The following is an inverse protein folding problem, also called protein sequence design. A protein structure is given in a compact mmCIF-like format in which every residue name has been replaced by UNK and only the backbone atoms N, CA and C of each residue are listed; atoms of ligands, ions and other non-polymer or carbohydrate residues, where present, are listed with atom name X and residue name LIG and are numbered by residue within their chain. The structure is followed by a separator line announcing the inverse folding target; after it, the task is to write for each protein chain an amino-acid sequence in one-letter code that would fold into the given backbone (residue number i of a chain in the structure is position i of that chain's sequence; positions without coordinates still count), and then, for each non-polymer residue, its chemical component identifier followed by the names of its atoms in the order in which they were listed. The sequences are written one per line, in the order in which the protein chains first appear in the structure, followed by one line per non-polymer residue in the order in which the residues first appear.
data_IF_041709457440
#
_entry.id   IF_041709457440
#
_cell.length_a   1.000
_cell.length_b   1.000
_cell.length_c   1.000
_cell.angle_alpha   90.00
_cell.angle_beta   90.00
_cell.angle_gamma   90.00
#
_symmetry.space_group_name_H-M   'P 1'
#
loop_
_entity.id
_entity.type
_entity.pdbx_description
1 polymer ?
#
# COMPACT_ATOMS: atom_id res chain seq x y z
N UNK A 1 -19.77 -46.92 -54.66
CA UNK A 1 -18.60 -46.86 -53.19
C UNK A 1 -17.88 -45.95 -53.13
N UNK A 2 -18.54 -44.73 -52.38
CA UNK A 2 -17.96 -43.57 -52.06
C UNK A 2 -18.43 -43.46 -50.84
N UNK A 3 -19.25 -43.81 -49.68
CA UNK A 3 -19.41 -43.32 -48.21
C UNK A 3 -18.01 -43.14 -47.18
N UNK A 4 -17.23 -42.95 -47.76
CA UNK A 4 -15.90 -43.28 -46.74
C UNK A 4 -15.26 -42.21 -46.97
N UNK A 5 -15.33 -40.74 -46.86
CA UNK A 5 -15.15 -39.33 -46.64
C UNK A 5 -15.63 -38.59 -45.66
N UNK A 6 -15.05 -39.53 -44.37
CA UNK A 6 -14.32 -38.83 -43.36
C UNK A 6 -14.60 -37.56 -42.94
N UNK A 7 -15.83 -37.68 -42.29
CA UNK A 7 -15.99 -36.07 -40.97
C UNK A 7 -15.13 -36.71 -39.80
N UNK A 8 -14.22 -36.12 -40.23
CA UNK A 8 -13.49 -35.63 -39.00
C UNK A 8 -13.60 -34.92 -38.76
N UNK A 9 -15.26 -33.86 -38.01
CA UNK A 9 -14.90 -33.55 -36.56
C UNK A 9 -14.47 -33.60 -35.95
N UNK A 10 -13.27 -33.15 -35.51
CA UNK A 10 -12.87 -33.04 -34.56
C UNK A 10 -13.52 -32.01 -33.06
N UNK A 11 -14.14 -33.13 -32.40
CA UNK A 11 -15.09 -33.43 -31.59
C UNK A 11 -14.08 -32.62 -30.54
N UNK A 12 -13.10 -31.61 -30.70
CA UNK A 12 -12.44 -31.05 -29.47
C UNK A 12 -13.30 -30.96 -28.40
N UNK A 13 -13.13 -32.05 -27.21
CA UNK A 13 -13.51 -31.52 -26.01
C UNK A 13 -13.34 -30.26 -25.39
N UNK A 14 -15.03 -29.65 -25.08
CA UNK A 14 -14.61 -28.21 -24.67
C UNK A 14 -13.44 -28.10 -23.46
N UNK A 15 -12.18 -27.74 -24.14
CA UNK A 15 -11.84 -27.36 -23.01
C UNK A 15 -12.41 -26.21 -21.79
N UNK A 16 -12.35 -27.30 -21.10
CA UNK A 16 -12.55 -26.44 -19.59
C UNK A 16 -12.08 -25.01 -19.24
N UNK A 17 -12.30 -23.92 -19.43
CA UNK A 17 -11.78 -22.65 -18.88
C UNK A 17 -11.16 -22.99 -17.76
N UNK A 18 -9.57 -22.98 -17.53
CA UNK A 18 -8.70 -22.80 -16.42
C UNK A 18 -9.46 -22.16 -15.03
N UNK A 19 -10.61 -21.19 -15.33
CA UNK A 19 -11.45 -20.80 -14.49
C UNK A 19 -11.87 -21.00 -13.74
N UNK A 20 -12.55 -22.40 -14.06
CA UNK A 20 -13.20 -23.69 -13.71
C UNK A 20 -12.33 -24.36 -12.61
N UNK A 21 -11.10 -24.23 -12.49
CA UNK A 21 -10.24 -24.80 -11.25
C UNK A 21 -10.45 -24.47 -10.14
N UNK A 22 -10.37 -25.27 -8.97
CA UNK A 22 -10.43 -24.55 -7.63
C UNK A 22 -9.54 -23.68 -6.96
N UNK A 23 -10.07 -22.07 -6.29
CA UNK A 23 -9.38 -21.48 -5.79
C UNK A 23 -7.99 -22.02 -5.55
N UNK A 24 -7.45 -22.78 -4.75
CA UNK A 24 -6.49 -22.88 -4.74
C UNK A 24 -5.45 -23.53 -5.68
N UNK A 25 -5.92 -23.97 -6.50
CA UNK A 25 -5.24 -24.12 -7.76
C UNK A 25 -4.44 -22.96 -9.13
N UNK A 26 -5.27 -22.35 -9.02
CA UNK A 26 -5.56 -21.26 -9.27
C UNK A 26 -4.42 -20.17 -9.03
N UNK A 27 -4.69 -19.74 -7.32
CA UNK A 27 -3.37 -19.78 -6.29
C UNK A 27 -2.09 -19.85 -6.69
N UNK A 28 -1.89 -21.24 -6.93
CA UNK A 28 -0.81 -21.96 -7.32
C UNK A 28 -0.13 -21.45 -8.40
N UNK A 29 -1.20 -20.97 -9.27
CA UNK A 29 -0.17 -20.43 -10.84
C UNK A 29 -0.17 -19.23 -10.44
N UNK A 30 -0.83 -18.41 -9.86
CA UNK A 30 -0.67 -16.94 -9.36
C UNK A 30 0.96 -16.36 -8.73
N UNK A 31 1.29 -17.61 -7.85
CA UNK A 31 2.52 -17.57 -7.15
C UNK A 31 3.40 -18.62 -8.40
N UNK A 32 3.65 -18.34 -9.22
CA UNK A 32 4.39 -19.12 -10.22
C UNK A 32 5.48 -17.78 -10.50
N UNK A 33 6.81 -17.97 -10.32
CA UNK A 33 7.80 -17.45 -10.57
C UNK A 33 8.12 -16.32 -12.11
N UNK A 34 7.14 -17.29 -13.16
CA UNK A 34 7.07 -16.69 -14.61
C UNK A 34 6.05 -15.57 -14.82
N UNK A 35 5.34 -15.64 -13.82
CA UNK A 35 4.60 -14.35 -13.85
C UNK A 35 5.09 -13.12 -13.35
N UNK A 36 4.77 -12.02 -13.67
CA UNK A 36 5.63 -10.61 -12.64
C UNK A 36 4.38 -9.87 -12.14
N UNK A 37 4.53 -9.06 -11.66
CA UNK A 37 3.06 -8.36 -11.11
C UNK A 37 2.76 -7.60 -12.15
N UNK A 38 3.26 -7.17 -12.97
CA UNK A 38 2.31 -6.58 -14.45
C UNK A 38 1.54 -7.91 -15.12
N UNK A 39 2.00 -8.74 -15.14
CA UNK A 39 1.11 -9.70 -15.59
C UNK A 39 -0.07 -10.33 -14.71
N UNK A 40 0.07 -10.40 -13.26
CA UNK A 40 -0.90 -10.68 -11.83
C UNK A 40 -1.85 -9.66 -12.17
N UNK A 41 -1.00 -8.42 -12.43
CA UNK A 41 -2.78 -7.24 -12.86
C UNK A 41 -3.39 -7.09 -14.34
N UNK A 42 -2.87 -7.67 -15.27
CA UNK A 42 -3.80 -7.75 -16.16
C UNK A 42 -4.59 -9.16 -16.09
N UNK A 43 -3.96 -10.02 -15.42
CA UNK A 43 -4.76 -10.88 -14.99
C UNK A 43 -5.85 -10.96 -14.25
N UNK A 44 -5.67 -10.10 -13.40
CA UNK A 44 -6.70 -9.63 -12.08
C UNK A 44 -7.81 -8.92 -13.00
N UNK A 45 -7.59 -8.25 -14.19
CA UNK A 45 -8.41 -7.57 -14.63
C UNK A 45 -9.54 -8.36 -15.77
N UNK A 46 -9.07 -9.58 -16.20
CA UNK A 46 -9.92 -10.16 -16.77
C UNK A 46 -11.40 -10.96 -16.63
N UNK A 47 -11.26 -11.54 -15.45
CA UNK A 47 -12.48 -11.99 -14.74
C UNK A 47 -12.50 -11.84 -13.61
N UNK A 48 -13.31 -12.05 -12.59
CA UNK A 48 -13.52 -12.24 -11.36
C UNK A 48 -12.82 -13.86 -10.28
N UNK A 49 -12.52 -14.48 -11.39
CA UNK A 49 -12.11 -15.82 -10.72
C UNK A 49 -10.26 -15.37 -10.12
N UNK A 50 -9.76 -14.77 -11.43
CA UNK A 50 -8.81 -14.34 -11.21
C UNK A 50 -8.49 -13.24 -10.75
N UNK A 51 -9.13 -12.79 -10.31
CA UNK A 51 -9.32 -11.48 -9.05
C UNK A 51 -9.12 -11.70 -7.59
N UNK A 52 -9.85 -12.73 -7.37
CA UNK A 52 -9.91 -13.68 -6.25
C UNK A 52 -8.65 -14.01 -6.20
N UNK A 53 -8.36 -14.74 -6.97
CA UNK A 53 -6.93 -15.93 -6.90
C UNK A 53 -5.51 -14.41 -7.02
N UNK A 54 -5.65 -13.71 -7.40
CA UNK A 54 -4.70 -12.31 -7.61
C UNK A 54 -4.78 -11.78 -6.04
N UNK A 55 -6.04 -11.23 -5.33
CA UNK A 55 -5.73 -10.68 -4.00
C UNK A 55 -5.38 -11.44 -2.99
N UNK A 56 -4.97 -12.85 -3.12
CA UNK A 56 -3.72 -13.63 -2.50
C UNK A 56 -2.61 -13.38 -2.47
N UNK A 57 -2.47 -12.76 -3.30
CA UNK A 57 -0.60 -11.75 -3.89
C UNK A 57 -0.88 -10.56 -3.59
N UNK A 58 -1.81 -9.75 -3.87
CA UNK A 58 -2.11 -8.21 -3.81
C UNK A 58 -1.87 -7.79 -1.97
N UNK A 59 -2.48 -8.60 -1.52
CA UNK A 59 -3.38 -8.52 0.00
C UNK A 59 -2.51 -9.60 1.03
N UNK A 60 -1.46 -9.88 0.78
CA UNK A 60 -0.55 -10.93 1.32
C UNK A 60 -0.05 -9.97 2.23
N UNK A 61 0.46 -9.09 2.00
CA UNK A 61 1.22 -8.02 3.12
C UNK A 61 0.85 -6.83 2.60
N UNK A 62 0.28 -6.24 3.79
CA UNK A 62 -0.15 -4.90 3.74
C UNK A 62 0.42 -3.70 4.61
N UNK A 63 0.98 -2.64 4.42
CA UNK A 63 1.61 -1.52 4.61
C UNK A 63 0.54 -0.54 5.41
N UNK A 64 1.25 0.02 6.90
CA UNK A 64 0.53 1.12 7.45
C UNK A 64 1.70 2.16 7.61
N UNK A 65 1.70 3.38 7.70
CA UNK A 65 2.32 4.45 8.09
C UNK A 65 1.68 5.44 8.71
N UNK A 66 2.04 6.35 9.33
CA UNK A 66 1.80 7.86 9.94
C UNK A 66 1.05 8.67 8.59
N UNK A 67 0.73 8.16 8.06
CA UNK A 67 -0.17 8.61 6.77
C UNK A 67 -1.31 8.96 6.57
N UNK A 68 -2.20 9.81 6.67
CA UNK A 68 -4.14 9.39 6.48
C UNK A 68 -4.42 8.52 5.56
N UNK A 69 -3.97 8.62 4.31
CA UNK A 69 -3.96 7.28 3.25
C UNK A 69 -3.51 5.99 3.41
N UNK A 70 -2.74 5.96 4.22
CA UNK A 70 -2.32 4.58 4.20
C UNK A 70 -3.25 3.53 5.87
N UNK A 71 -4.12 4.78 6.75
CA UNK A 71 -4.50 4.62 7.40
C UNK A 71 -5.64 4.06 6.92
N UNK A 72 -6.27 5.07 6.03
CA UNK A 72 -7.75 4.95 5.62
C UNK A 72 -7.89 3.76 4.67
N UNK A 73 -6.63 3.12 3.75
CA UNK A 73 -6.34 1.90 2.85
C UNK A 73 -6.59 0.47 4.14
N UNK A 74 -6.06 0.52 4.89
CA UNK A 74 -5.47 -0.39 6.25
C UNK A 74 -7.08 -0.64 6.49
N UNK A 75 -7.58 0.55 7.24
CA UNK A 75 -9.33 0.15 7.69
C UNK A 75 -9.99 -0.03 6.53
N UNK A 76 -9.94 0.23 5.29
CA UNK A 76 -10.77 -0.33 4.01
C UNK A 76 -10.45 -1.88 3.17
N UNK A 77 -9.21 -2.04 4.02
CA UNK A 77 -9.22 -3.50 3.64
C UNK A 77 -9.46 -4.55 5.20
N UNK A 78 -9.23 -4.06 6.21
CA UNK A 78 -9.49 -4.84 7.02
C UNK A 78 -11.09 -4.99 6.89
N UNK A 79 -12.26 -3.77 7.02
CA UNK A 79 -13.84 -4.03 6.47
C UNK A 79 -14.04 -4.60 5.21
N UNK A 80 -13.53 -5.33 4.18
CA UNK A 80 -13.53 -5.81 3.30
C UNK A 80 -13.04 -6.95 3.54
N UNK A 81 -14.22 -8.21 3.69
CA UNK A 81 -14.02 -9.84 4.38
C UNK A 81 -13.18 -10.35 3.53
N UNK A 82 -13.37 -10.02 1.83
CA UNK A 82 -12.73 -10.51 0.71
C UNK A 82 -11.39 -10.43 0.48
N UNK A 83 -11.09 -9.61 1.19
CA UNK A 83 -9.52 -8.69 1.16
C UNK A 83 -8.84 -9.41 2.36
N UNK A 84 -9.20 -9.27 3.71
CA UNK A 84 -9.16 -9.57 4.98
C UNK A 84 -8.22 -10.30 5.02
N UNK A 85 -9.21 -11.94 4.65
CA UNK A 85 -9.09 -13.18 4.24
C UNK A 85 -7.69 -13.62 3.98
N UNK A 86 -6.91 -12.53 3.10
CA UNK A 86 -6.02 -12.57 2.66
C UNK A 86 -4.67 -11.86 2.91
N UNK A 87 -4.99 -11.37 4.18
CA UNK A 87 -4.02 -10.75 5.10
C UNK A 87 -3.19 -11.00 5.78
N UNK A 88 -1.79 -12.10 5.44
CA UNK A 88 -1.09 -12.53 6.56
C UNK A 88 0.14 -11.64 7.46
N UNK A 89 0.41 -10.59 6.66
CA UNK A 89 1.57 -9.56 7.12
C UNK A 89 1.06 -8.50 6.91
N UNK A 90 1.16 -7.84 8.27
CA UNK A 90 1.16 -6.33 8.29
C UNK A 90 3.09 -5.62 8.18
N UNK A 91 2.63 -4.29 7.51
CA UNK A 91 4.25 -4.16 7.61
C UNK A 91 3.99 -2.18 8.20
N UNK A 92 4.40 -1.65 9.49
CA UNK A 92 4.69 -0.51 9.67
C UNK A 92 5.93 -0.26 8.81
N UNK A 93 5.00 1.34 8.53
CA UNK A 93 6.19 1.71 7.37
C UNK A 93 6.64 3.18 8.32
N UNK A 94 7.91 3.19 9.03
CA UNK A 94 8.15 4.05 10.06
C UNK A 94 8.92 5.84 9.19
N UNK A 95 8.12 6.48 9.20
CA UNK A 95 8.27 7.73 8.74
C UNK A 95 9.01 8.51 9.74
N UNK A 96 10.26 9.47 9.91
CA UNK A 96 10.97 10.33 10.97
C UNK A 96 10.54 11.56 10.16
N UNK A 97 9.22 12.29 10.13
CA UNK A 97 8.83 13.33 10.10
C UNK A 97 8.77 14.29 11.58
N UNK A 98 9.57 15.40 11.83
CA UNK A 98 9.03 16.64 12.38
C UNK A 98 9.02 17.48 11.32
N UNK A 99 8.23 18.88 12.53
CA UNK A 99 8.37 20.09 12.13
C UNK A 99 9.83 20.96 11.63
N UNK A 100 9.75 21.35 9.92
CA UNK A 100 10.64 21.69 9.52
C UNK A 100 11.92 20.56 9.07
N UNK A 101 11.86 19.06 9.27
CA UNK A 101 12.36 18.55 8.40
C UNK A 101 12.30 18.78 7.37
N UNK A 102 11.66 18.97 6.51
CA UNK A 102 12.12 19.32 5.07
C UNK A 102 12.54 20.23 4.54
N UNK A 103 12.73 21.31 5.05
CA UNK A 103 13.84 22.50 5.26
C UNK A 103 14.83 22.06 5.73
N UNK A 104 15.17 21.35 6.17
CA UNK A 104 16.93 20.51 6.54
C UNK A 104 17.30 19.28 5.14
N UNK A 105 16.39 18.94 4.72
CA UNK A 105 16.79 17.96 3.39
C UNK A 105 17.82 18.41 2.61
N UNK A 106 18.79 17.54 2.29
CA UNK A 106 19.86 18.07 1.47
C UNK A 106 19.17 18.10 0.06
N UNK A 107 19.82 19.09 -0.77
CA UNK A 107 18.61 19.50 -1.78
C UNK A 107 19.37 18.37 -2.86
N UNK A 108 18.34 17.91 -3.13
CA UNK A 108 19.15 16.63 -4.14
C UNK A 108 18.54 17.15 -5.87
N UNK A 109 18.63 18.13 -6.16
CA UNK A 109 18.84 18.49 -7.34
C UNK A 109 19.93 19.15 -7.95
N UNK A 110 20.13 18.33 -8.92
CA UNK A 110 21.41 18.03 -9.49
C UNK A 110 22.12 19.51 -10.25
N UNK A 111 22.17 20.65 -9.29
CA UNK A 111 22.77 21.55 -9.64
C UNK A 111 21.85 22.45 -11.10
N UNK A 112 20.47 22.26 -11.06
CA UNK A 112 19.77 23.11 -12.00
C UNK A 112 18.80 24.08 -11.41
N UNK A 113 19.23 25.41 -10.60
CA UNK A 113 18.48 26.20 -10.58
C UNK A 113 17.41 26.74 -10.51
N UNK A 114 16.57 26.09 -11.84
CA UNK A 114 14.98 25.75 -12.31
C UNK A 114 14.58 24.52 -10.76
N UNK A 115 15.32 23.89 -11.01
CA UNK A 115 15.02 22.10 -10.07
C UNK A 115 14.61 22.94 -8.75
N UNK A 116 15.81 23.75 -8.21
CA UNK A 116 15.91 24.29 -7.20
C UNK A 116 14.66 24.61 -6.59
N UNK A 117 14.11 25.77 -7.01
CA UNK A 117 13.22 26.67 -6.76
C UNK A 117 11.68 25.72 -6.82
N UNK A 118 11.52 24.96 -7.57
CA UNK A 118 10.60 23.65 -7.80
C UNK A 118 10.61 22.71 -6.02
N UNK A 119 11.41 22.67 -6.49
CA UNK A 119 11.85 21.67 -5.08
C UNK A 119 11.72 21.28 -3.56
N UNK A 120 12.52 23.02 -3.56
CA UNK A 120 11.99 24.19 -2.17
C UNK A 120 10.84 24.39 -1.97
N UNK A 121 9.98 25.02 -3.36
CA UNK A 121 8.36 25.29 -2.76
C UNK A 121 7.47 23.91 -2.61
N UNK A 122 8.19 22.86 -3.14
CA UNK A 122 7.17 21.92 -2.49
C UNK A 122 7.63 21.37 -1.46
N UNK A 123 8.84 21.19 -0.97
CA UNK A 123 8.77 21.17 0.56
C UNK A 123 8.55 21.97 1.27
N UNK A 124 8.41 23.33 1.34
CA UNK A 124 7.38 23.78 1.97
C UNK A 124 5.94 24.18 1.86
N UNK A 125 5.90 24.27 1.18
CA UNK A 125 4.55 23.33 1.05
C UNK A 125 3.83 21.59 1.58
N UNK A 126 4.95 20.94 1.82
CA UNK A 126 4.64 19.82 2.63
C UNK A 126 5.04 20.17 4.48
N UNK A 127 5.92 20.99 4.54
CA UNK A 127 6.03 21.62 5.89
C UNK A 127 4.81 21.96 6.41
N UNK A 128 3.95 22.61 5.27
CA UNK A 128 1.97 23.62 5.50
C UNK A 128 1.46 22.84 5.67
N UNK A 129 1.18 21.07 4.64
CA UNK A 129 0.18 20.61 4.90
C UNK A 129 0.81 19.28 5.79
N UNK A 130 1.76 19.22 6.69
CA UNK A 130 2.12 18.17 7.22
C UNK A 130 1.28 17.34 8.04
N UNK A 131 0.65 18.84 9.09
CA UNK A 131 -0.96 18.09 9.28
C UNK A 131 -1.88 17.29 8.76
N UNK A 132 -2.31 17.63 7.39
CA UNK A 132 -3.21 17.10 6.54
C UNK A 132 -3.14 15.95 6.04
N UNK A 133 -1.29 15.55 5.90
CA UNK A 133 -0.73 14.49 5.67
C UNK A 133 -0.67 13.40 6.49
N UNK A 134 -0.14 13.78 8.02
CA UNK A 134 0.06 12.98 8.85
C UNK A 134 -1.32 12.88 9.74
N UNK A 135 -1.59 11.52 10.07
CA UNK A 135 -2.65 12.04 11.31
C UNK A 135 -1.94 11.39 12.59
N UNK A 136 -0.65 11.49 12.40
CA UNK A 136 -0.11 11.38 13.98
C UNK A 136 0.83 12.61 13.89
N UNK A 137 0.39 13.87 14.77
CA UNK A 137 1.20 15.06 14.69
C UNK A 137 2.87 14.34 15.49
N UNK A 138 3.20 15.52 14.41
CA UNK A 138 5.19 15.40 15.07
C UNK A 138 5.38 15.81 16.63
N UNK A 139 6.56 15.38 17.04
CA UNK A 139 7.47 15.60 18.36
C UNK A 139 8.10 17.37 17.56
N UNK A 140 7.35 17.98 18.20
CA UNK A 140 8.32 19.63 17.86
C UNK A 140 9.47 19.79 18.17
N UNK A 141 10.67 19.52 17.52
CA UNK A 141 11.80 19.79 18.48
C UNK A 141 12.20 21.14 18.93
N UNK A 142 11.37 22.48 18.49
CA UNK A 142 12.02 23.36 18.83
C UNK A 142 11.18 23.77 19.75
N UNK A 143 11.60 24.19 21.62
CA UNK A 143 11.89 24.68 22.33
C UNK A 143 10.60 23.73 23.40
N UNK A 144 11.72 22.79 24.13
CA UNK A 144 10.68 21.70 25.02
C UNK A 144 9.88 22.66 26.28
N UNK A 145 10.33 23.93 26.36
CA UNK A 145 9.68 25.02 27.58
C UNK A 145 8.06 25.55 27.08
N UNK A 146 7.60 25.83 26.56
CA UNK A 146 6.81 26.48 25.97
C UNK A 146 5.28 25.71 25.41
N UNK A 147 5.38 24.99 24.48
CA UNK A 147 4.58 24.61 23.88
C UNK A 147 4.97 22.75 23.59
N UNK A 148 6.04 22.49 24.27
CA UNK A 148 5.93 20.84 24.32
C UNK A 148 5.52 19.67 24.77
N UNK A 149 4.57 20.11 26.08
CA UNK A 149 3.52 19.09 26.73
C UNK A 149 2.13 19.27 25.89
N UNK A 150 1.34 20.52 25.19
CA UNK A 150 0.41 20.36 24.53
C UNK A 150 0.86 19.18 23.35
N UNK A 151 1.59 19.44 22.36
CA UNK A 151 1.77 18.38 21.23
C UNK A 151 2.33 16.72 21.78
N UNK A 152 3.04 16.69 22.36
CA UNK A 152 2.85 15.27 23.42
C UNK A 152 1.74 14.63 23.60
N UNK A 153 0.77 15.50 24.65
CA UNK A 153 -0.37 14.85 25.04
C UNK A 153 -0.99 14.90 23.75
N UNK A 154 -1.31 15.62 22.80
CA UNK A 154 -2.17 15.53 21.82
C UNK A 154 -1.19 14.02 20.64
N UNK A 155 0.18 13.78 20.39
CA UNK A 155 0.38 12.63 20.29
C UNK A 155 -0.11 11.50 20.60
N UNK A 156 0.11 11.22 22.18
CA UNK A 156 0.37 10.68 22.92
C UNK A 156 -1.87 9.91 22.58
N UNK A 157 -2.42 10.89 23.03
CA UNK A 157 -3.88 10.83 22.76
C UNK A 157 -3.96 10.29 21.25
N UNK A 158 -3.70 10.92 20.10
CA UNK A 158 -3.61 9.95 18.75
C UNK A 158 -3.23 8.55 18.70
N UNK A 159 -2.29 8.58 19.40
CA UNK A 159 -1.81 6.86 19.50
C UNK A 159 -2.67 6.30 20.16
N UNK A 160 -2.85 6.39 21.45
CA UNK A 160 -4.17 5.63 22.16
C UNK A 160 -5.55 5.39 21.64
N UNK A 161 -6.21 6.38 20.79
CA UNK A 161 -7.25 6.37 20.12
C UNK A 161 -7.02 5.09 19.15
N UNK A 162 -5.92 5.75 18.10
CA UNK A 162 -5.72 4.82 17.08
C UNK A 162 -5.18 3.06 17.48
N UNK A 163 -4.91 2.51 18.67
CA UNK A 163 -4.25 1.36 19.01
C UNK A 163 -5.67 0.62 19.70
N UNK A 164 -6.50 1.58 20.21
CA UNK A 164 -7.78 0.77 20.11
C UNK A 164 -8.65 0.59 19.13
N UNK A 165 -8.43 1.26 17.82
CA UNK A 165 -8.96 1.05 16.79
C UNK A 165 -8.30 0.00 16.00
N UNK A 166 -6.49 0.17 15.95
CA UNK A 166 -6.11 -0.76 15.14
C UNK A 166 -6.70 -2.28 15.66
N UNK A 167 -6.26 -2.60 17.04
CA UNK A 167 -6.79 -3.93 17.71
C UNK A 167 -7.70 -4.35 17.50
N UNK A 168 -8.91 -3.67 17.12
CA UNK A 168 -10.32 -4.05 16.98
C UNK A 168 -10.14 -4.46 15.14
N UNK A 169 -9.48 -3.62 14.30
CA UNK A 169 -9.02 -4.27 12.96
C UNK A 169 -8.12 -5.15 13.23
N UNK A 170 -7.24 -5.64 13.92
CA UNK A 170 -6.59 -6.74 13.90
C UNK A 170 -7.49 -8.06 14.04
N UNK A 171 -8.51 -8.10 14.88
CA UNK A 171 -9.33 -9.06 14.80
C UNK A 171 -9.82 -9.28 13.71
N UNK A 172 -10.38 -8.30 12.84
CA UNK A 172 -11.18 -8.84 11.28
C UNK A 172 -9.94 -9.36 10.33
N UNK A 173 -8.73 -9.70 10.65
CA UNK A 173 -7.69 -10.03 9.96
C UNK A 173 -7.50 -11.82 10.24
N UNK A 174 -8.42 -12.52 9.87
CA UNK A 174 -8.14 -14.03 10.25
C UNK A 174 -6.92 -15.05 9.89
N UNK A 175 -6.33 -14.54 8.99
CA UNK A 175 -4.85 -14.72 8.38
C UNK A 175 -3.84 -14.42 9.23
N UNK A 176 -4.07 -13.16 9.29
CA UNK A 176 -2.57 -12.24 10.12
C UNK A 176 -1.90 -13.28 11.04
N UNK A 177 -0.54 -13.23 10.86
CA UNK A 177 0.48 -13.85 11.39
C UNK A 177 1.78 -13.44 11.60
N UNK A 178 1.88 -12.12 11.34
CA UNK A 178 2.66 -11.55 11.42
C UNK A 178 2.77 -10.39 11.14
N UNK A 179 3.26 -9.42 11.95
CA UNK A 179 3.50 -7.61 12.39
C UNK A 179 5.05 -7.19 12.25
N UNK A 180 5.52 -6.14 11.40
CA UNK A 180 6.41 -6.08 11.15
C UNK A 180 6.66 -4.38 11.26
N UNK A 181 7.98 -4.31 11.73
CA UNK A 181 8.11 -2.51 11.91
C UNK A 181 9.50 -2.52 11.10
N UNK A 182 9.44 -1.89 10.15
CA UNK A 182 10.57 -1.50 8.80
C UNK A 182 10.66 0.46 8.65
N UNK A 183 11.68 0.58 8.43
CA UNK A 183 12.08 2.04 8.11
C UNK A 183 11.27 1.94 6.28
N UNK A 184 10.43 3.32 6.24
CA UNK A 184 10.06 3.51 4.90
C UNK A 184 11.05 3.36 3.36
N UNK A 185 10.71 2.35 2.40
CA UNK A 185 11.49 2.46 1.66
C UNK A 185 11.51 4.04 0.96
N UNK A 186 12.60 4.18 -0.23
CA UNK A 186 13.17 5.38 -0.29
C UNK A 186 12.34 5.78 -1.43
N UNK A 187 12.09 4.50 -2.39
CA UNK A 187 11.34 4.37 -3.87
C UNK A 187 9.87 4.66 -4.00
N UNK A 188 9.55 4.64 -2.62
CA UNK A 188 7.87 4.35 -2.26
C UNK A 188 7.03 5.90 -2.53
N UNK A 189 6.07 5.81 -3.31
CA UNK A 189 5.41 6.65 -3.83
C UNK A 189 4.22 6.98 -3.06
N UNK A 190 4.16 8.70 -2.21
CA UNK A 190 3.58 9.25 -1.77
C UNK A 190 2.34 9.97 -2.43
N UNK A 191 0.93 9.53 -2.22
CA UNK A 191 -0.03 10.08 -3.05
C UNK A 191 -0.39 11.80 -2.01
N UNK A 192 -0.20 12.46 -2.75
CA UNK A 192 -0.90 13.89 -2.18
C UNK A 192 -1.89 13.62 -3.04
N UNK A 193 -3.33 15.11 -2.88
CA UNK A 193 -4.20 15.26 -3.56
C UNK A 193 -4.60 15.79 -5.11
N UNK A 194 -3.22 15.68 -5.64
CA UNK A 194 -2.97 16.04 -6.46
C UNK A 194 -2.19 14.98 -7.89
N UNK A 195 -2.59 15.04 -8.75
CA UNK A 195 -2.27 13.90 -9.71
C UNK A 195 -0.68 13.81 -10.01
N UNK A 196 0.26 13.79 -9.09
CA UNK A 196 1.86 14.07 -8.90
C UNK A 196 2.20 13.04 -7.85
N UNK A 197 2.27 12.27 -7.66
CA UNK A 197 2.86 11.26 -6.76
C UNK A 197 4.84 11.52 -6.56
N UNK A 198 4.89 11.95 -5.10
CA UNK A 198 6.40 11.62 -4.97
C UNK A 198 6.91 10.84 -3.89
N UNK A 199 8.53 10.44 -3.89
CA UNK A 199 8.86 9.62 -3.29
C UNK A 199 9.39 9.64 -2.21
N UNK A 200 9.45 8.69 -1.35
CA UNK A 200 9.91 8.50 -0.12
C UNK A 200 11.15 8.64 0.29
N UNK A 201 11.62 9.29 -0.32
CA UNK A 201 13.62 9.62 -0.02
C UNK A 201 13.33 10.82 -0.18
N UNK A 202 12.13 11.78 0.20
CA UNK A 202 12.01 13.04 1.21
C UNK A 202 11.39 13.17 2.26
N UNK A 203 12.00 11.56 2.93
CA UNK A 203 11.80 11.45 4.42
C UNK A 203 12.96 10.99 4.98
#
# INVERSE_FOLDING_TARGET
MDQALRKLSLTASPKTPITSLPEFLLRIVFEDDALDLEDITALRLTCHAFARAANSIFFRRIYISQLYHDRDIFITICNSPHLAQNVYEIEWQEISWFPGYFAQLPDLSHGKEEHDTEFRNMMETLDLLADQLFWLPALSIAQPNLNGDTDSIRRDKAITEFLGEFYEFLQLLPNLCTVISQAMPADRLLYWYSENPFEAQVF
#
